data_IF_152364121397
#
_entry.id   IF_152364121397
#
_cell.length_a   1.000
_cell.length_b   1.000
_cell.length_c   1.000
_cell.angle_alpha   90.00
_cell.angle_beta   90.00
_cell.angle_gamma   90.00
#
_symmetry.space_group_name_H-M   'P 1'
#
loop_
_entity.id
_entity.type
_entity.pdbx_description
1 polymer ?
#
# COMPACT_ATOMS: atom_id res chain seq x y z
N UNK A 1 10.33 -22.06 2.05
CA UNK A 1 9.99 -21.11 0.68
C UNK A 1 10.77 -21.70 0.61
N UNK A 2 11.37 -23.01 -1.19
CA UNK A 2 12.75 -23.04 -1.67
C UNK A 2 12.13 -22.39 -2.55
N UNK A 3 13.36 -21.26 -3.60
CA UNK A 3 12.70 -20.62 -4.24
C UNK A 3 13.55 -21.08 -5.72
N UNK A 4 11.95 -21.17 -6.85
CA UNK A 4 12.19 -22.04 -8.27
C UNK A 4 12.57 -21.01 -8.94
N UNK A 5 13.76 -21.45 -9.21
CA UNK A 5 14.94 -20.87 -10.33
C UNK A 5 14.29 -20.78 -12.21
N UNK A 6 13.36 -21.11 -12.12
CA UNK A 6 12.64 -20.75 -13.43
C UNK A 6 12.00 -19.64 -13.34
N UNK A 7 11.79 -18.48 -12.49
CA UNK A 7 11.08 -17.13 -12.36
C UNK A 7 9.90 -17.29 -12.48
N UNK A 8 9.21 -18.48 -12.05
CA UNK A 8 7.83 -18.33 -12.06
C UNK A 8 6.95 -17.53 -11.57
N UNK A 9 5.98 -16.30 -11.94
CA UNK A 9 5.71 -15.18 -10.78
C UNK A 9 3.85 -15.52 -11.31
N UNK A 10 3.17 -16.10 -10.22
CA UNK A 10 1.83 -16.15 -10.39
C UNK A 10 1.32 -14.41 -9.84
N UNK A 11 0.60 -14.11 -10.52
CA UNK A 11 -0.08 -13.10 -10.42
C UNK A 11 -1.52 -12.98 -9.87
N UNK A 12 -2.16 -11.98 -9.12
CA UNK A 12 -3.23 -12.43 -9.00
C UNK A 12 -4.14 -11.20 -9.67
N UNK A 13 -5.33 -11.78 -10.30
CA UNK A 13 -5.94 -10.88 -11.31
C UNK A 13 -6.29 -9.34 -10.21
N UNK A 14 -7.30 -9.93 -8.91
CA UNK A 14 -7.39 -8.49 -7.79
C UNK A 14 -6.39 -7.75 -7.19
N UNK A 15 -4.71 -8.00 -7.67
CA UNK A 15 -3.98 -6.94 -7.40
C UNK A 15 -3.70 -5.99 -8.67
N UNK A 16 -5.07 -5.95 -9.62
CA UNK A 16 -4.61 -4.81 -10.95
C UNK A 16 -5.71 -3.58 -10.16
N UNK A 17 -6.74 -3.84 -9.46
CA UNK A 17 -8.03 -3.06 -9.45
C UNK A 17 -7.56 -2.86 -7.70
N UNK A 18 -6.89 -3.33 -6.79
CA UNK A 18 -5.82 -2.67 -5.79
C UNK A 18 -4.80 -1.63 -5.96
N UNK A 19 -3.90 -1.75 -6.64
CA UNK A 19 -3.26 -1.15 -7.50
C UNK A 19 -3.61 -0.13 -8.22
N UNK A 20 -4.61 -0.26 -8.98
CA UNK A 20 -5.19 1.21 -9.84
C UNK A 20 -6.30 2.18 -8.60
N UNK A 21 -6.32 1.47 -7.02
CA UNK A 21 -6.96 2.36 -6.04
C UNK A 21 -5.84 3.24 -6.17
N UNK A 22 -4.81 3.29 -6.34
CA UNK A 22 -3.82 4.31 -5.85
C UNK A 22 -4.13 5.68 -6.94
N UNK A 23 -4.95 5.90 -8.03
CA UNK A 23 -5.06 6.46 -8.89
C UNK A 23 -6.10 7.56 -7.22
N UNK A 24 -6.53 6.90 -6.21
CA UNK A 24 -7.48 8.12 -5.17
C UNK A 24 -6.22 8.71 -4.36
N UNK A 25 -5.23 8.49 -4.17
CA UNK A 25 -3.91 8.86 -3.93
C UNK A 25 -3.89 10.29 -3.82
N UNK A 26 -3.72 10.43 -5.26
CA UNK A 26 -3.20 11.60 -5.84
C UNK A 26 -4.50 12.60 -5.13
N UNK A 27 -5.29 12.78 -5.40
CA UNK A 27 -6.69 13.25 -4.56
C UNK A 27 -6.27 13.87 -3.26
N UNK A 28 -5.69 12.78 -2.67
CA UNK A 28 -5.20 12.41 -0.87
C UNK A 28 -4.44 13.48 -0.83
N UNK A 29 -3.30 13.43 -1.80
CA UNK A 29 -2.32 14.40 -1.80
C UNK A 29 -2.25 15.94 -2.00
N UNK A 30 -3.04 16.19 -2.99
CA UNK A 30 -3.63 17.99 -3.09
C UNK A 30 -4.01 18.26 -1.95
N UNK A 31 -5.20 17.24 -1.24
CA UNK A 31 -5.73 17.73 -0.13
C UNK A 31 -4.37 18.10 1.66
N UNK A 32 -3.55 17.05 1.75
CA UNK A 32 -2.37 17.35 2.51
C UNK A 32 -1.32 17.87 2.03
N UNK A 33 -0.82 18.40 1.01
CA UNK A 33 0.20 18.92 0.42
C UNK A 33 0.95 20.00 1.80
N UNK A 34 -0.01 20.46 2.05
CA UNK A 34 0.33 22.18 2.68
C UNK A 34 0.26 21.64 4.31
N UNK A 35 0.36 20.25 4.57
CA UNK A 35 0.35 20.36 6.08
C UNK A 35 1.97 19.95 6.37
N UNK A 36 2.61 19.81 7.98
CA UNK A 36 3.83 19.40 8.29
C UNK A 36 4.23 18.22 8.12
N UNK A 37 5.26 17.33 7.28
CA UNK A 37 5.65 16.38 7.10
C UNK A 37 5.61 14.97 7.54
N UNK A 38 5.57 15.47 9.18
CA UNK A 38 5.05 14.27 10.32
C UNK A 38 4.10 13.46 10.44
N UNK A 39 2.90 14.25 10.25
CA UNK A 39 1.51 14.15 9.46
C UNK A 39 0.91 14.10 8.41
N UNK A 40 1.83 14.33 6.89
CA UNK A 40 1.42 13.77 5.99
C UNK A 40 1.82 12.19 5.96
N UNK A 41 2.87 12.14 6.53
CA UNK A 41 3.73 10.56 6.38
C UNK A 41 2.96 9.68 7.20
N UNK A 42 2.22 10.15 8.41
CA UNK A 42 1.29 9.52 9.18
C UNK A 42 -0.09 9.03 8.52
N UNK A 43 -0.43 10.37 7.62
CA UNK A 43 -1.97 9.55 6.42
C UNK A 43 -1.43 9.16 5.92
N UNK A 44 -0.10 9.17 5.03
CA UNK A 44 0.11 8.05 3.72
C UNK A 44 0.43 6.24 4.79
N UNK A 45 0.93 6.02 5.81
CA UNK A 45 0.53 4.96 6.15
C UNK A 45 -0.89 4.76 6.65
N UNK A 46 -1.22 5.27 7.22
CA UNK A 46 -2.68 5.08 7.34
C UNK A 46 -3.87 5.09 6.15
N UNK A 47 -3.54 5.92 5.19
CA UNK A 47 -4.27 5.36 3.72
C UNK A 47 -4.19 4.10 3.20
N UNK A 48 -2.49 4.26 3.20
CA UNK A 48 -2.23 2.30 2.95
C UNK A 48 -2.49 1.06 3.77
N UNK A 49 -2.54 0.98 5.02
CA UNK A 49 -3.01 0.50 5.70
C UNK A 49 -4.60 0.07 5.29
N UNK A 50 -5.32 1.25 4.96
CA UNK A 50 -6.62 1.22 5.41
C UNK A 50 -6.65 0.42 3.62
N UNK A 51 -6.37 0.75 2.59
CA UNK A 51 -6.24 0.28 1.55
C UNK A 51 -6.05 -1.29 1.07
N UNK A 52 -5.05 -2.15 2.27
CA UNK A 52 -4.73 -3.00 2.56
C UNK A 52 -5.09 -3.91 3.23
N UNK A 53 -5.65 -3.49 4.20
CA UNK A 53 -7.05 -4.26 5.08
C UNK A 53 -7.94 -4.33 4.64
N UNK A 54 -8.98 -3.18 3.90
CA UNK A 54 -10.26 -3.38 3.11
C UNK A 54 -10.04 -4.36 1.91
N UNK A 55 -8.93 -4.19 1.22
CA UNK A 55 -8.56 -4.90 0.60
C UNK A 55 -8.35 -6.33 0.54
N UNK A 56 -7.81 -6.83 1.50
CA UNK A 56 -7.37 -7.91 1.99
C UNK A 56 -8.46 -8.52 2.82
N UNK A 57 -9.52 -8.12 3.69
CA UNK A 57 -10.80 -8.39 3.95
C UNK A 57 -12.05 -8.75 3.11
N UNK A 58 -11.91 -7.92 2.31
CA UNK A 58 -13.09 -8.20 0.87
C UNK A 58 -12.27 -9.22 -0.01
N UNK A 59 -11.34 -9.55 -0.01
CA UNK A 59 -10.70 -10.76 -0.69
C UNK A 59 -10.95 -11.95 -0.29
N UNK A 60 -10.70 -12.19 1.13
CA UNK A 60 -10.88 -13.28 2.34
C UNK A 60 -12.13 -13.49 1.93
N UNK A 61 -12.82 -12.30 2.14
CA UNK A 61 -14.37 -12.41 2.35
C UNK A 61 -14.91 -13.11 0.99
N UNK A 62 -14.98 -12.74 -0.28
CA UNK A 62 -15.52 -13.02 -1.39
C UNK A 62 -14.80 -14.21 -2.07
N UNK A 63 -13.69 -14.45 -1.72
CA UNK A 63 -12.52 -15.35 -2.52
C UNK A 63 -12.47 -16.69 -1.72
N UNK A 64 -12.75 -16.21 -0.07
CA UNK A 64 -12.14 -17.66 1.12
C UNK A 64 -10.76 -17.36 1.38
N UNK A 65 -9.91 -16.69 0.25
CA UNK A 65 -8.42 -16.65 0.72
C UNK A 65 -8.53 -15.18 0.11
N UNK A 66 -7.25 -14.65 1.19
CA UNK A 66 -6.50 -13.59 1.06
C UNK A 66 -5.24 -13.98 0.42
N UNK A 67 -4.43 -13.09 -1.09
CA UNK A 67 -3.42 -13.52 -1.54
C UNK A 67 -2.21 -12.79 -0.51
N UNK A 68 -2.04 -12.12 0.20
CA UNK A 68 -1.26 -12.17 1.43
C UNK A 68 -1.98 -12.66 2.42
N UNK A 69 -0.77 -13.51 3.32
CA UNK A 69 -0.96 -13.95 4.71
C UNK A 69 0.03 -13.99 5.32
N UNK A 70 -0.38 -12.57 6.28
CA UNK A 70 0.72 -12.47 7.64
C UNK A 70 0.17 -12.80 8.55
N UNK A 71 -0.33 -14.19 9.01
CA UNK A 71 -1.10 -14.11 10.46
C UNK A 71 0.36 -14.81 10.99
N UNK A 72 1.79 -15.41 10.76
CA UNK A 72 2.75 -15.62 11.16
C UNK A 72 3.90 -14.78 11.45
N UNK A 73 3.53 -13.34 11.60
CA UNK A 73 4.59 -12.41 11.65
C UNK A 73 3.77 -11.65 13.08
N UNK A 74 4.74 -11.49 13.93
CA UNK A 74 4.45 -11.04 15.19
C UNK A 74 3.90 -9.73 15.09
N UNK A 75 3.68 -8.62 14.47
CA UNK A 75 3.07 -7.55 14.56
C UNK A 75 2.00 -6.99 13.40
N UNK A 76 1.55 -8.49 13.01
CA UNK A 76 0.18 -8.81 12.33
C UNK A 76 -0.91 -8.01 12.64
N UNK A 77 -1.61 -7.42 12.17
CA UNK A 77 -3.11 -7.52 12.31
C UNK A 77 -3.92 -7.91 12.14
N UNK A 78 -5.06 -8.95 12.05
CA UNK A 78 -5.24 -10.21 11.59
C UNK A 78 -4.91 -11.34 10.53
N UNK A 79 -3.78 -11.20 10.18
CA UNK A 79 -2.92 -11.77 9.44
C UNK A 79 -3.12 -10.82 7.80
N UNK A 80 -3.46 -9.33 8.12
CA UNK A 80 -3.64 -8.69 6.72
C UNK A 80 -2.52 -7.63 6.22
N UNK A 81 -2.31 -6.78 8.08
CA UNK A 81 -1.60 -6.00 7.78
C UNK A 81 -0.20 -6.04 8.16
N UNK A 82 0.71 -5.38 8.22
CA UNK A 82 2.05 -5.60 9.55
C UNK A 82 2.65 -4.69 9.90
N UNK A 83 2.33 -4.06 10.85
CA UNK A 83 2.69 -2.71 12.07
C UNK A 83 4.16 -2.60 11.80
N UNK A 84 4.70 -3.57 12.14
CA UNK A 84 6.04 -3.18 11.50
C UNK A 84 6.61 -2.50 10.43
N UNK A 85 5.64 -2.45 9.21
CA UNK A 85 6.05 -1.79 8.09
C UNK A 85 5.44 -0.23 8.13
N UNK A 86 5.43 0.17 9.50
CA UNK A 86 4.71 1.64 9.38
C UNK A 86 5.45 2.75 8.75
N UNK A 87 7.13 2.19 10.10
CA UNK A 87 8.41 3.13 8.93
C UNK A 87 8.60 3.33 7.62
N UNK A 88 8.11 1.91 6.94
CA UNK A 88 8.79 1.80 5.76
C UNK A 88 7.55 2.77 4.68
N UNK A 89 6.20 2.62 4.93
CA UNK A 89 5.01 3.35 4.33
C UNK A 89 4.93 4.70 4.87
N UNK A 90 5.75 4.99 5.78
CA UNK A 90 5.80 6.66 5.82
C UNK A 90 6.44 7.27 4.73
N UNK A 91 7.94 6.39 4.90
CA UNK A 91 9.15 6.99 3.89
C UNK A 91 8.53 6.71 2.41
N UNK A 92 8.03 5.42 1.82
CA UNK A 92 7.54 5.29 0.71
C UNK A 92 6.61 6.46 0.30
N UNK A 93 5.24 6.90 1.06
CA UNK A 93 4.47 8.06 1.10
C UNK A 93 5.19 9.05 0.77
N UNK A 94 6.28 9.42 1.71
CA UNK A 94 7.21 10.74 0.89
C UNK A 94 7.85 11.00 -0.36
N UNK A 95 7.89 9.80 -0.64
CA UNK A 95 8.84 9.39 -1.54
C UNK A 95 7.71 9.33 -3.18
N UNK A 96 6.81 8.71 -2.87
CA UNK A 96 5.41 8.72 -3.88
C UNK A 96 5.20 10.15 -4.13
N UNK A 97 5.00 11.09 -3.15
CA UNK A 97 4.66 12.30 -3.10
C UNK A 97 5.57 13.42 -3.58
N UNK A 98 7.29 13.01 -3.44
CA UNK A 98 8.04 13.50 -3.76
C UNK A 98 8.62 13.25 -5.41
N UNK A 99 7.92 12.12 -5.75
CA UNK A 99 7.58 11.53 -7.15
C UNK A 99 6.74 12.59 -7.85
N UNK A 100 5.33 12.82 -7.43
CA UNK A 100 4.48 13.27 -8.23
C UNK A 100 4.60 14.68 -8.39
N UNK A 101 5.11 15.40 -7.08
CA UNK A 101 5.86 17.03 -7.09
C UNK A 101 6.63 16.96 -8.34
N UNK A 102 7.93 15.81 -8.62
CA UNK A 102 8.60 15.94 -9.79
C UNK A 102 8.27 16.07 -10.87
N UNK A 103 7.34 14.95 -11.31
CA UNK A 103 6.04 14.67 -12.32
C UNK A 103 5.18 15.79 -12.87
N UNK A 104 4.92 16.54 -11.53
CA UNK A 104 4.14 17.93 -12.32
C UNK A 104 5.24 19.04 -12.25
N UNK A 105 6.04 19.13 -11.97
CA UNK A 105 7.14 20.44 -12.54
C UNK A 105 8.11 19.98 -14.21
N UNK A 106 7.78 18.63 -14.83
CA UNK A 106 8.06 18.54 -16.27
C UNK A 106 7.11 18.23 -17.17
N UNK A 107 5.68 17.74 -16.43
CA UNK A 107 4.63 18.16 -17.40
C UNK A 107 4.01 19.57 -17.44
N UNK A 108 4.52 20.62 -16.68
CA UNK A 108 4.33 22.04 -16.94
C UNK A 108 5.93 22.43 -17.48
#
# INVERSE_FOLDING_TARGET
MTGDRRFRGYTYLWMFPIYGSAVFLESLHDRIFHWPILVRGGVWVLAIYTIEYASGWFLRSALGECPWDYSGAKYAVKGLIRLDYAPAWFIAGLLFERIHLFLDRILL
#
